data_IF_302563453494
#
_entry.id   IF_302563453494
#
_cell.length_a   1.000
_cell.length_b   1.000
_cell.length_c   1.000
_cell.angle_alpha   90.00
_cell.angle_beta   90.00
_cell.angle_gamma   90.00
#
_symmetry.space_group_name_H-M   'P 1'
#
loop_
_entity.id
_entity.type
_entity.pdbx_description
1 polymer ?
#
# COMPACT_ATOMS: atom_id res chain seq x y z
N UNK A 1 -18.55 5.33 -8.01
CA UNK A 1 -17.00 5.28 -7.60
C UNK A 1 -17.02 3.94 -7.23
N UNK A 2 -15.90 3.02 -7.00
CA UNK A 2 -15.51 1.73 -6.15
C UNK A 2 -14.15 2.17 -5.23
N UNK A 3 -14.69 1.32 -3.98
CA UNK A 3 -13.75 1.98 -2.93
C UNK A 3 -12.87 0.37 -2.07
N UNK A 4 -11.80 0.84 -2.00
CA UNK A 4 -11.07 -0.87 -1.70
C UNK A 4 -10.40 -0.48 -0.30
N UNK A 5 -10.42 -1.40 0.71
CA UNK A 5 -9.32 -1.95 1.57
C UNK A 5 -8.30 -2.79 0.85
N UNK A 6 -7.58 -2.10 1.76
CA UNK A 6 -5.64 -3.10 0.92
C UNK A 6 -5.01 -2.97 2.12
N UNK A 7 -4.25 -4.11 2.47
CA UNK A 7 -2.92 -4.44 2.76
C UNK A 7 -1.68 -4.89 2.40
N UNK A 8 -0.56 -4.02 2.60
CA UNK A 8 0.33 -4.66 1.78
C UNK A 8 1.88 -4.31 2.83
N UNK A 9 2.90 -4.91 2.23
CA UNK A 9 3.98 -5.10 3.39
C UNK A 9 5.31 -4.84 2.68
N UNK A 10 6.18 -4.46 2.94
CA UNK A 10 7.91 -4.29 2.42
C UNK A 10 8.78 -4.66 3.54
N UNK A 11 10.14 -4.48 3.09
CA UNK A 11 11.35 -5.16 3.76
C UNK A 11 12.05 -3.92 3.54
N UNK A 12 12.12 -3.20 5.14
CA UNK A 12 13.21 -2.58 5.66
C UNK A 12 14.55 -2.29 5.00
N UNK A 13 15.23 -2.32 3.97
CA UNK A 13 16.48 -2.38 3.43
C UNK A 13 17.72 -2.77 4.00
N UNK A 14 17.94 -1.76 5.22
CA UNK A 14 19.04 -1.92 6.08
C UNK A 14 18.51 -2.84 7.18
N UNK A 15 17.62 -3.09 7.91
CA UNK A 15 17.13 -3.77 9.14
C UNK A 15 16.97 -5.20 8.63
N UNK A 16 16.20 -5.08 7.48
CA UNK A 16 15.51 -6.62 7.23
C UNK A 16 13.93 -7.19 7.80
N UNK A 17 13.42 -5.67 8.91
CA UNK A 17 12.31 -5.70 9.15
C UNK A 17 11.58 -5.76 8.36
N UNK A 18 10.14 -6.41 8.47
CA UNK A 18 8.86 -6.48 7.28
C UNK A 18 8.41 -5.00 8.14
N UNK A 19 7.69 -4.13 7.07
CA UNK A 19 6.75 -3.38 7.96
C UNK A 19 5.66 -3.16 7.28
N UNK A 20 4.48 -3.19 7.58
CA UNK A 20 2.61 -3.47 7.07
C UNK A 20 2.09 -2.36 7.30
N UNK A 21 1.05 -2.18 5.87
CA UNK A 21 0.15 -0.74 6.03
C UNK A 21 -0.94 -1.24 4.99
N UNK A 22 -1.99 -0.81 5.96
CA UNK A 22 -3.18 -1.06 5.71
C UNK A 22 -3.80 0.77 4.95
N UNK A 23 -4.57 0.43 3.89
CA UNK A 23 -5.16 2.12 3.61
C UNK A 23 -6.66 1.41 2.76
N UNK A 24 -7.60 2.35 2.71
CA UNK A 24 -8.65 2.24 2.33
C UNK A 24 -8.56 3.17 1.10
N UNK A 25 -8.39 2.77 -0.42
CA UNK A 25 -8.31 3.48 -1.60
C UNK A 25 -9.22 3.69 -2.24
N UNK A 26 -9.83 4.80 -3.59
CA UNK A 26 -10.53 4.69 -3.85
C UNK A 26 -10.37 4.35 -6.02
N UNK A 27 -9.55 3.82 -6.05
CA UNK A 27 -8.87 3.41 -7.26
C UNK A 27 -8.47 2.09 -7.24
N UNK A 28 -8.12 1.27 -8.78
CA UNK A 28 -8.02 -0.13 -8.26
C UNK A 28 -6.86 -0.69 -7.45
N UNK A 29 -7.25 -1.40 -6.44
CA UNK A 29 -5.88 -2.12 -6.00
C UNK A 29 -4.47 -2.59 -6.31
N UNK A 30 -4.54 -2.61 -7.54
CA UNK A 30 -2.96 -3.25 -7.98
C UNK A 30 -2.29 -1.97 -8.63
N UNK A 31 -3.21 -1.17 -9.41
CA UNK A 31 -2.84 -0.17 -9.96
C UNK A 31 -2.61 0.76 -8.87
N UNK A 32 -3.07 1.07 -7.93
CA UNK A 32 -2.31 1.86 -6.46
C UNK A 32 -1.29 0.67 -6.03
N UNK A 33 -0.96 -0.23 -5.73
CA UNK A 33 0.51 -0.58 -5.58
C UNK A 33 1.31 -1.03 -6.52
N UNK A 34 0.95 -0.85 -7.91
CA UNK A 34 2.59 -0.74 -8.71
C UNK A 34 2.85 1.17 -8.65
N UNK A 35 1.60 1.63 -8.02
CA UNK A 35 2.41 3.38 -8.27
C UNK A 35 3.51 3.49 -6.68
N UNK A 36 2.85 2.87 -5.61
CA UNK A 36 3.56 2.77 -4.31
C UNK A 36 4.45 2.41 -5.06
N UNK A 37 5.32 1.07 -5.15
CA UNK A 37 6.56 0.16 -6.07
C UNK A 37 7.37 1.51 -6.94
N UNK A 38 6.49 1.80 -7.68
CA UNK A 38 7.50 3.00 -8.64
C UNK A 38 7.93 4.22 -8.15
N UNK A 39 7.27 4.93 -6.95
CA UNK A 39 7.25 6.03 -6.20
C UNK A 39 8.71 5.43 -5.28
N UNK A 40 8.67 4.61 -4.45
CA UNK A 40 9.85 4.10 -3.86
C UNK A 40 10.88 4.03 -4.68
N UNK A 41 10.96 3.07 -5.88
CA UNK A 41 12.04 3.21 -6.64
C UNK A 41 12.94 4.52 -7.30
N UNK A 42 11.94 5.22 -6.53
CA UNK A 42 12.58 6.90 -7.79
C UNK A 42 13.14 7.35 -6.47
N UNK A 43 13.56 7.50 -5.30
CA UNK A 43 13.77 7.83 -3.64
C UNK A 43 15.51 7.46 -3.98
N UNK A 44 16.26 7.89 -3.09
CA UNK A 44 18.25 7.81 -3.04
C UNK A 44 18.03 6.46 -2.23
N UNK A 45 18.94 5.30 -2.26
CA UNK A 45 19.04 4.40 -1.90
C UNK A 45 19.30 3.90 -0.36
N UNK A 46 19.23 5.19 0.37
CA UNK A 46 20.08 4.64 1.85
C UNK A 46 18.90 4.28 2.83
N UNK A 47 17.66 4.34 2.30
CA UNK A 47 16.74 4.54 3.38
C UNK A 47 15.47 3.91 2.86
N UNK A 48 15.26 3.08 1.91
CA UNK A 48 14.46 2.43 1.20
C UNK A 48 13.82 1.22 1.65
N UNK A 49 12.43 0.75 1.62
CA UNK A 49 11.60 -0.31 1.46
C UNK A 49 12.14 -1.36 0.46
N UNK A 50 12.11 -2.65 0.11
CA UNK A 50 12.47 -3.35 -0.54
C UNK A 50 11.07 -5.00 -0.62
N UNK A 51 11.33 -5.44 -1.23
CA UNK A 51 10.23 -6.79 -1.28
C UNK A 51 8.53 -6.13 -1.02
N UNK A 52 8.47 -5.65 -2.34
CA UNK A 52 6.91 -5.16 -1.64
C UNK A 52 5.86 -6.35 -1.90
N UNK A 53 4.96 -6.72 -1.09
CA UNK A 53 4.00 -7.64 -1.19
C UNK A 53 2.78 -7.21 -0.84
N UNK A 54 1.48 -7.31 -1.62
CA UNK A 54 0.18 -7.42 -1.56
C UNK A 54 -0.18 -8.14 -0.79
N UNK A 55 -0.77 -8.16 0.70
CA UNK A 55 -1.30 -9.43 1.02
C UNK A 55 -2.72 -9.52 1.02
N UNK A 56 -3.42 -8.56 0.53
CA UNK A 56 -4.90 -8.74 0.75
C UNK A 56 -5.51 -7.50 0.01
N UNK A 57 -6.80 -7.71 -0.19
CA UNK A 57 -7.78 -6.28 -0.47
C UNK A 57 -9.09 -6.79 -1.04
N UNK A 58 -10.24 -5.77 -0.60
CA UNK A 58 -11.61 -5.91 -0.57
C UNK A 58 -12.12 -4.54 -1.29
N UNK A 59 -13.25 -4.96 -1.90
CA UNK A 59 -14.15 -4.03 -2.07
C UNK A 59 -15.04 -3.20 -0.88
N UNK A 60 -15.26 -2.45 -0.79
CA UNK A 60 -15.40 -1.56 0.49
C UNK A 60 -16.63 -0.98 0.21
N UNK A 61 -17.84 -0.32 0.77
CA UNK A 61 -18.85 0.85 0.31
C UNK A 61 -18.12 2.30 1.13
N UNK A 62 -18.33 3.28 0.44
CA UNK A 62 -18.09 4.09 0.39
C UNK A 62 -18.54 4.71 1.73
N UNK A 63 -18.89 4.29 2.75
CA UNK A 63 -18.79 4.42 4.35
C UNK A 63 -18.24 4.19 5.20
N UNK A 64 -17.61 2.96 4.73
CA UNK A 64 -16.59 2.69 5.04
C UNK A 64 -15.43 2.92 5.02
N UNK A 65 -15.72 2.93 3.27
CA UNK A 65 -13.92 4.44 3.22
C UNK A 65 -13.91 5.82 3.60
N UNK A 66 -15.04 6.45 4.22
CA UNK A 66 -15.28 8.14 4.55
C UNK A 66 -14.80 7.72 6.56
N UNK A 67 -14.95 6.46 6.58
CA UNK A 67 -14.63 6.19 8.24
C UNK A 67 -13.26 5.73 8.36
N UNK A 68 -12.77 4.90 7.34
CA UNK A 68 -11.40 4.41 7.21
C UNK A 68 -10.31 5.41 7.12
N UNK A 69 -10.60 6.86 6.27
CA UNK A 69 -10.24 7.92 6.05
C UNK A 69 -10.16 9.27 6.75
N UNK A 70 -10.58 9.07 7.84
CA UNK A 70 -11.22 10.17 8.89
C UNK A 70 -9.87 10.39 10.08
#
# INVERSE_FOLDING_TARGET
MKYYFMTYSAEVTLSGNRIYWSKAINIDPIDYFIKVKEEEERKPPINHYKNFVLNFFTEITEEQYLKLNR
#
